data_IF_875208829272
#
_entry.id   IF_875208829272
#
_cell.length_a   1.000
_cell.length_b   1.000
_cell.length_c   1.000
_cell.angle_alpha   90.00
_cell.angle_beta   90.00
_cell.angle_gamma   90.00
#
_symmetry.space_group_name_H-M   'P 1'
#
loop_
_entity.id
_entity.type
_entity.pdbx_description
1 polymer ?
#
# COMPACT_ATOMS: atom_id res chain seq x y z
N UNK A 1 -6.64 9.74 20.92
CA UNK A 1 -6.59 9.75 19.57
C UNK A 1 -6.12 8.52 18.46
N UNK A 2 -6.37 8.10 17.61
CA UNK A 2 -6.45 7.32 16.77
C UNK A 2 -5.78 7.48 15.13
N UNK A 3 -4.91 6.75 15.14
CA UNK A 3 -3.78 7.43 13.63
C UNK A 3 -3.86 6.02 13.13
N UNK A 4 -3.64 5.92 12.15
CA UNK A 4 -2.79 4.88 11.25
C UNK A 4 -1.47 4.35 10.83
N UNK A 5 -0.78 5.53 11.05
CA UNK A 5 0.83 4.54 10.94
C UNK A 5 0.92 4.88 12.63
N UNK A 6 1.48 3.97 12.93
CA UNK A 6 2.44 3.13 13.97
C UNK A 6 3.56 3.86 14.80
N UNK A 7 4.52 4.43 13.41
CA UNK A 7 5.38 5.27 13.61
C UNK A 7 4.60 6.78 14.20
N UNK A 8 4.15 7.10 13.45
CA UNK A 8 3.33 8.41 13.98
C UNK A 8 2.77 8.66 15.35
N UNK A 9 2.66 7.47 15.85
CA UNK A 9 1.79 7.43 17.05
C UNK A 9 2.87 7.29 18.18
N UNK A 10 3.61 6.74 17.59
CA UNK A 10 5.09 6.81 18.77
C UNK A 10 5.78 8.19 18.67
N UNK A 11 6.06 8.60 17.69
CA UNK A 11 6.49 10.21 17.93
C UNK A 11 5.42 11.44 18.40
N UNK A 12 4.01 10.83 17.93
CA UNK A 12 2.77 12.26 18.76
C UNK A 12 2.92 11.65 20.05
N UNK A 13 3.24 10.56 21.06
CA UNK A 13 3.42 10.41 21.69
C UNK A 13 4.55 10.47 22.81
N UNK A 14 5.26 10.78 22.59
CA UNK A 14 6.68 11.69 22.81
C UNK A 14 6.80 12.83 23.02
N UNK A 15 5.84 13.51 22.01
CA UNK A 15 5.91 14.87 21.51
C UNK A 15 4.30 15.54 21.80
N UNK A 16 3.36 14.80 23.08
CA UNK A 16 2.04 15.55 23.01
C UNK A 16 2.01 14.63 24.32
N UNK A 17 0.73 15.24 25.15
CA UNK A 17 0.35 14.77 26.26
C UNK A 17 -1.15 13.78 26.37
N UNK A 18 -1.32 13.87 24.82
CA UNK A 18 -2.26 13.03 24.22
C UNK A 18 -2.04 11.51 23.69
N UNK A 19 -2.97 10.71 24.53
CA UNK A 19 -2.67 8.83 24.14
C UNK A 19 -2.64 9.37 22.50
N UNK A 20 -1.97 8.51 21.99
CA UNK A 20 -2.16 7.72 20.35
C UNK A 20 -1.68 6.49 20.49
N UNK A 21 -3.00 6.32 19.78
CA UNK A 21 -3.24 4.76 19.69
C UNK A 21 -3.63 4.32 18.17
N UNK A 22 -2.05 3.61 17.57
CA UNK A 22 -2.66 2.88 15.93
C UNK A 22 -3.64 2.21 15.72
N UNK A 23 -4.17 2.36 14.55
CA UNK A 23 -5.02 1.64 14.57
C UNK A 23 -5.07 0.89 12.82
N UNK A 24 -5.61 -0.05 11.95
CA UNK A 24 -5.27 -0.11 10.69
C UNK A 24 -6.37 0.62 10.18
N UNK A 25 -6.63 0.66 8.91
CA UNK A 25 -7.73 1.36 8.10
C UNK A 25 -8.68 0.67 8.45
N UNK A 26 -9.86 1.02 8.45
CA UNK A 26 -10.89 0.50 8.60
C UNK A 26 -11.82 0.73 7.22
N UNK A 27 -12.34 -0.40 7.01
CA UNK A 27 -13.27 -0.81 5.89
C UNK A 27 -14.65 -1.12 6.13
N UNK A 28 -15.25 -0.54 5.07
CA UNK A 28 -16.68 -0.90 5.37
C UNK A 28 -17.33 -2.29 4.68
N UNK A 29 -16.93 -3.16 5.40
CA UNK A 29 -16.97 -4.31 4.87
C UNK A 29 -18.36 -5.29 4.23
N UNK A 30 -19.96 -4.27 4.17
CA UNK A 30 -20.72 -4.91 3.66
C UNK A 30 -20.46 -4.88 1.90
N UNK A 31 -19.88 -3.25 2.05
CA UNK A 31 -19.29 -3.48 0.06
C UNK A 31 -18.46 -4.18 0.00
N UNK A 32 -17.91 -5.12 0.32
CA UNK A 32 -16.81 -6.14 0.10
C UNK A 32 -17.73 -7.30 0.05
N UNK A 33 -18.66 -8.05 0.39
CA UNK A 33 -18.72 -8.92 0.81
C UNK A 33 -19.74 -9.48 -0.77
N UNK A 34 -19.68 -9.34 -1.80
CA UNK A 34 -19.37 -9.54 -2.88
C UNK A 34 -18.38 -10.42 -3.70
N UNK A 35 -17.13 -10.08 -2.92
CA UNK A 35 -16.09 -10.84 -3.33
C UNK A 35 -15.48 -11.76 -2.64
N UNK A 36 -16.51 -12.21 -1.52
CA UNK A 36 -16.25 -13.51 -0.66
C UNK A 36 -15.76 -15.08 -1.49
N UNK A 37 -16.53 -14.60 -2.42
CA UNK A 37 -16.69 -16.20 -3.12
C UNK A 37 -15.47 -16.69 -4.34
N UNK A 38 -15.15 -14.97 -4.26
CA UNK A 38 -14.44 -15.25 -5.91
C UNK A 38 -12.83 -16.23 -4.95
N UNK A 39 -12.94 -16.81 -6.67
CA UNK A 39 -12.09 -17.68 -6.59
C UNK A 39 -10.89 -17.60 -7.74
N UNK A 40 -9.55 -18.42 -7.74
CA UNK A 40 -8.35 -18.42 -9.04
C UNK A 40 -9.05 -17.81 -10.39
N UNK A 41 -9.95 -18.81 -10.68
CA UNK A 41 -10.74 -18.67 -11.95
C UNK A 41 -11.19 -17.20 -12.50
N UNK A 42 -11.78 -16.35 -11.03
CA UNK A 42 -12.35 -15.22 -11.63
C UNK A 42 -10.86 -14.34 -11.88
N UNK A 43 -9.88 -14.01 -11.91
CA UNK A 43 -9.38 -13.14 -11.97
C UNK A 43 -8.31 -13.32 -13.31
N UNK A 44 -9.02 -11.92 -13.80
CA UNK A 44 -8.64 -11.89 -15.77
C UNK A 44 -7.25 -10.99 -15.69
N UNK A 45 -6.63 -10.68 -14.95
CA UNK A 45 -5.46 -9.39 -15.15
C UNK A 45 -4.47 -10.27 -14.17
N UNK A 46 -2.75 -9.76 -14.64
CA UNK A 46 -2.03 -10.39 -14.18
C UNK A 46 -1.50 -9.21 -12.92
N UNK A 47 -1.49 -7.96 -12.64
CA UNK A 47 -1.21 -7.09 -12.29
C UNK A 47 -2.05 -5.92 -12.40
N UNK A 48 -2.08 -5.23 -10.97
CA UNK A 48 -2.50 -3.93 -10.82
C UNK A 48 -1.76 -3.33 -10.19
N UNK A 49 -1.61 -1.72 -9.88
CA UNK A 49 -1.41 -0.71 -9.62
C UNK A 49 -2.46 0.39 -9.53
N UNK A 50 -2.94 0.98 -8.24
CA UNK A 50 -3.62 2.32 -8.54
C UNK A 50 -2.90 3.15 -7.44
N UNK A 51 -3.16 4.24 -7.47
CA UNK A 51 -2.38 5.62 -7.06
C UNK A 51 -1.91 6.32 -7.57
N UNK A 52 -0.92 7.38 -6.98
CA UNK A 52 0.16 8.41 -7.97
C UNK A 52 1.24 7.94 -8.10
N UNK A 53 2.39 8.52 -9.14
CA UNK A 53 3.43 8.02 -9.21
C UNK A 53 3.99 9.18 -8.39
N UNK A 54 5.06 8.69 -7.32
CA UNK A 54 5.76 9.48 -6.60
C UNK A 54 6.88 10.41 -7.07
N UNK A 55 8.03 9.42 -7.73
CA UNK A 55 9.00 9.36 -7.97
C UNK A 55 9.90 8.16 -8.97
N UNK A 56 10.84 8.42 -9.31
CA UNK A 56 11.22 7.49 -10.19
C UNK A 56 11.03 5.53 -9.52
N UNK A 57 11.27 5.84 -8.66
CA UNK A 57 11.18 4.15 -7.90
C UNK A 57 9.78 3.56 -8.47
N UNK A 58 8.72 4.58 -8.75
CA UNK A 58 7.35 4.27 -9.14
C UNK A 58 7.12 3.59 -10.17
N UNK A 59 8.02 4.73 -11.24
CA UNK A 59 7.88 4.54 -12.80
C UNK A 59 8.57 3.27 -12.89
N UNK A 60 9.75 2.82 -12.35
CA UNK A 60 10.59 1.79 -12.78
C UNK A 60 9.43 0.50 -11.81
N UNK A 61 8.77 0.76 -10.88
CA UNK A 61 8.13 -0.17 -10.76
C UNK A 61 6.53 -0.27 -11.69
N UNK A 62 6.28 0.45 -11.98
CA UNK A 62 5.68 0.28 -12.93
C UNK A 62 6.09 -0.27 -14.44
N UNK A 63 7.75 0.01 -15.41
CA UNK A 63 8.01 -0.38 -16.26
C UNK A 63 8.37 -1.94 -15.86
N UNK A 64 8.51 -2.81 -14.67
CA UNK A 64 8.35 -3.64 -14.97
C UNK A 64 7.07 -4.84 -14.59
N UNK A 65 6.00 -4.10 -13.90
CA UNK A 65 4.64 -4.18 -14.31
C UNK A 65 3.65 -4.44 -15.29
N UNK A 66 4.04 -3.49 -16.23
CA UNK A 66 3.77 -3.71 -17.85
C UNK A 66 3.92 -4.54 -18.68
N UNK A 67 5.09 -5.08 -18.44
CA UNK A 67 5.24 -6.61 -18.85
C UNK A 67 4.49 -7.74 -18.93
N UNK A 68 3.54 -7.65 -17.83
CA UNK A 68 2.54 -8.27 -17.95
C UNK A 68 1.25 -7.67 -18.13
N UNK A 69 -0.09 -8.66 -18.57
CA UNK A 69 -1.33 -7.83 -18.60
C UNK A 69 -2.07 -7.07 -17.15
N UNK A 70 -1.29 -5.91 -17.68
CA UNK A 70 -1.19 -5.00 -16.24
C UNK A 70 -2.43 -3.73 -15.90
N UNK A 71 -3.04 -3.54 -15.01
CA UNK A 71 -3.55 -2.68 -15.15
C UNK A 71 -3.49 -1.27 -14.12
N UNK A 72 -3.14 0.01 -14.66
CA UNK A 72 -2.76 0.98 -13.66
C UNK A 72 -3.65 2.29 -13.78
N UNK A 73 -4.55 2.57 -12.40
CA UNK A 73 -5.24 3.73 -12.47
C UNK A 73 -5.39 4.41 -11.60
N UNK A 74 -5.02 5.48 -12.02
CA UNK A 74 -5.05 6.72 -11.45
C UNK A 74 -5.91 8.16 -11.51
N UNK A 75 -6.02 8.83 -10.58
CA UNK A 75 -7.10 10.19 -10.12
C UNK A 75 -6.03 11.31 -10.51
N UNK A 76 -4.82 11.32 -10.64
CA UNK A 76 -3.82 12.14 -10.68
C UNK A 76 -3.53 12.42 -12.36
N UNK A 77 -3.22 13.67 -12.28
CA UNK A 77 -2.92 14.21 -14.15
C UNK A 77 -1.69 14.60 -13.87
N UNK A 78 -0.68 14.67 -12.73
CA UNK A 78 0.53 14.89 -12.54
C UNK A 78 1.46 13.63 -12.07
N UNK A 79 2.99 13.91 -12.48
CA UNK A 79 3.60 12.60 -11.74
C UNK A 79 3.98 11.53 -13.09
N UNK A 80 3.58 11.84 -14.09
CA UNK A 80 3.89 10.71 -15.10
C UNK A 80 5.08 11.01 -15.92
N UNK A 81 5.64 12.22 -15.37
CA UNK A 81 7.08 12.53 -16.43
C UNK A 81 7.90 12.82 -15.29
N UNK A 82 8.88 12.11 -15.54
CA UNK A 82 9.75 12.36 -14.38
C UNK A 82 11.07 13.39 -15.09
N UNK A 83 11.80 14.42 -14.77
CA UNK A 83 12.57 15.40 -15.51
C UNK A 83 14.01 15.05 -14.62
N UNK A 84 15.23 15.05 -15.37
CA UNK A 84 16.34 15.61 -15.22
C UNK A 84 16.25 17.08 -14.96
N UNK A 85 18.04 16.69 -14.25
CA UNK A 85 18.02 18.52 -13.78
C UNK A 85 18.09 19.33 -14.64
N UNK A 86 18.53 19.57 -16.04
CA UNK A 86 18.37 20.08 -17.00
C UNK A 86 16.80 20.50 -17.75
N UNK A 87 15.89 19.58 -17.45
CA UNK A 87 14.35 19.49 -17.74
C UNK A 87 13.89 18.42 -18.87
N UNK A 88 14.97 17.85 -19.33
CA UNK A 88 14.28 16.63 -20.04
C UNK A 88 14.03 15.34 -19.24
N UNK A 89 12.70 15.45 -20.83
CA UNK A 89 11.91 13.75 -19.99
C UNK A 89 13.53 12.66 -19.60
N UNK A 90 13.17 11.90 -18.59
CA UNK A 90 13.73 10.56 -18.59
C UNK A 90 12.95 9.53 -18.15
N UNK A 91 11.90 9.76 -17.98
CA UNK A 91 10.36 8.84 -17.94
C UNK A 91 9.01 9.23 -18.01
N UNK A 92 8.32 8.77 -19.01
CA UNK A 92 6.89 9.13 -19.18
C UNK A 92 6.22 7.82 -19.15
N UNK A 93 5.28 7.85 -18.19
CA UNK A 93 4.45 6.48 -17.80
C UNK A 93 3.06 6.67 -18.20
N UNK A 94 2.84 7.68 -18.83
CA UNK A 94 0.94 8.34 -19.48
C UNK A 94 0.79 7.25 -20.20
N UNK A 95 1.18 6.36 -21.22
CA UNK A 95 0.79 5.46 -22.00
C UNK A 95 0.46 4.18 -21.12
N UNK A 96 0.94 3.67 -20.03
CA UNK A 96 0.80 2.88 -19.04
C UNK A 96 -0.75 2.99 -18.45
N UNK A 97 -1.51 4.05 -18.26
CA UNK A 97 -2.79 4.25 -17.80
C UNK A 97 -3.92 3.62 -18.56
N UNK A 98 -4.44 2.94 -17.79
CA UNK A 98 -5.31 1.84 -18.69
C UNK A 98 -6.62 2.50 -17.62
N UNK A 99 -6.48 3.26 -16.77
CA UNK A 99 -7.66 3.56 -16.19
C UNK A 99 -7.70 5.12 -15.54
N UNK A 100 -8.31 6.25 -15.98
CA UNK A 100 -8.37 7.21 -15.58
C UNK A 100 -9.73 7.46 -14.60
N UNK A 101 -9.58 7.67 -12.93
CA UNK A 101 -10.69 8.35 -12.12
C UNK A 101 -11.86 7.53 -12.15
N UNK A 102 -11.20 6.42 -11.72
CA UNK A 102 -12.50 5.35 -11.30
C UNK A 102 -13.18 5.75 -10.11
N UNK A 103 -14.21 5.34 -9.47
CA UNK A 103 -15.26 5.48 -8.72
C UNK A 103 -14.30 4.66 -7.44
N UNK A 104 -14.78 4.37 -6.30
CA UNK A 104 -14.07 3.52 -5.69
C UNK A 104 -14.88 2.41 -5.77
N UNK A 105 -15.85 2.24 -6.05
CA UNK A 105 -16.71 0.62 -6.64
C UNK A 105 -15.67 0.30 -7.99
N UNK A 106 -15.54 1.03 -8.82
CA UNK A 106 -15.25 -0.07 -9.67
C UNK A 106 -13.46 -0.23 -9.71
N UNK A 107 -13.03 0.74 -9.18
CA UNK A 107 -11.45 0.26 -8.68
C UNK A 107 -11.40 -1.05 -7.26
N UNK A 108 -12.16 -1.24 -6.91
CA UNK A 108 -12.38 -2.64 -6.33
C UNK A 108 -12.71 -4.02 -7.27
N UNK A 109 -13.66 -3.57 -8.11
CA UNK A 109 -14.39 -4.41 -9.10
C UNK A 109 -12.76 -5.07 -9.80
N UNK A 110 -12.07 -3.95 -10.21
CA UNK A 110 -11.10 -3.77 -11.27
C UNK A 110 -9.72 -4.66 -10.13
N UNK A 111 -9.86 -4.36 -9.55
CA UNK A 111 -8.61 -4.91 -8.13
C UNK A 111 -9.20 -6.43 -7.96
N UNK A 112 -10.56 -6.42 -7.77
CA UNK A 112 -10.87 -8.48 -7.48
C UNK A 112 -11.00 -8.92 -8.42
N UNK A 113 -10.41 -8.26 -10.14
CA UNK A 113 -10.25 -9.49 -11.15
C UNK A 113 -9.01 -9.01 -11.68
N UNK A 114 -7.54 -8.43 -11.06
CA UNK A 114 -6.54 -8.87 -10.75
C UNK A 114 -6.25 -9.83 -9.36
N UNK A 115 -4.84 -10.71 -9.83
CA UNK A 115 -4.15 -11.61 -9.42
C UNK A 115 -3.43 -10.98 -8.52
N UNK A 116 -2.73 -10.24 -9.01
CA UNK A 116 -1.28 -9.48 -7.74
C UNK A 116 -1.75 -7.52 -7.58
N UNK A 117 -1.94 -7.31 -6.35
CA UNK A 117 -2.02 -5.61 -6.30
C UNK A 117 -0.61 -5.40 -6.02
N UNK A 118 0.50 -4.89 -7.03
CA UNK A 118 2.00 -4.09 -6.52
C UNK A 118 1.61 -2.80 -5.65
N UNK A 119 2.65 -2.50 -5.02
CA UNK A 119 3.00 -1.65 -4.01
C UNK A 119 4.10 -1.01 -3.66
N UNK A 120 4.40 -0.17 -2.80
CA UNK A 120 5.03 0.61 -1.79
C UNK A 120 4.46 1.40 -0.80
N UNK A 121 4.59 0.95 0.40
CA UNK A 121 4.34 1.60 1.50
C UNK A 121 5.35 2.52 2.60
N UNK A 122 5.48 3.37 1.47
CA UNK A 122 6.85 4.59 1.31
C UNK A 122 5.90 5.75 0.81
N UNK A 123 6.07 6.91 1.77
CA UNK A 123 6.29 8.06 1.38
C UNK A 123 7.82 8.24 0.84
N UNK A 124 8.10 8.47 -0.63
CA UNK A 124 8.88 9.34 -0.89
C UNK A 124 9.32 11.10 -0.82
N UNK A 125 10.49 11.58 -0.07
CA UNK A 125 10.23 12.92 0.67
C UNK A 125 11.26 13.87 -0.14
N UNK A 126 10.67 14.83 -0.92
CA UNK A 126 11.77 15.81 -1.53
C UNK A 126 12.07 16.76 -0.40
N UNK A 127 13.52 17.77 -1.14
CA UNK A 127 14.04 18.90 -0.05
C UNK A 127 13.04 19.56 0.83
N UNK A 128 12.02 19.76 0.37
CA UNK A 128 10.91 21.07 1.11
C UNK A 128 10.25 20.16 2.18
N UNK A 129 10.14 18.56 2.01
CA UNK A 129 9.37 17.71 3.43
C UNK A 129 10.42 17.76 4.36
N UNK A 130 11.79 17.56 4.11
CA UNK A 130 12.83 17.39 4.79
C UNK A 130 13.40 18.29 5.54
N UNK A 131 12.86 19.43 4.95
CA UNK A 131 13.11 20.95 5.86
C UNK A 131 11.87 20.83 6.56
N UNK A 132 10.71 20.32 6.65
CA UNK A 132 9.65 20.34 7.55
C UNK A 132 10.00 19.61 8.51
N UNK A 133 10.19 18.44 8.25
CA UNK A 133 10.69 17.11 9.28
C UNK A 133 12.06 17.81 10.04
N UNK A 134 12.70 18.67 9.45
CA UNK A 134 14.08 18.91 10.28
C UNK A 134 13.97 20.06 11.63
N UNK A 135 12.30 20.22 10.88
CA UNK A 135 12.04 21.48 12.08
C UNK A 135 11.05 21.07 13.10
N UNK A 136 10.99 19.88 13.26
CA UNK A 136 10.30 19.02 14.43
C UNK A 136 11.40 18.95 15.46
N UNK A 137 11.03 19.16 16.98
CA UNK A 137 11.73 19.11 17.79
C UNK A 137 11.72 17.68 18.26
N UNK A 138 12.73 17.22 18.05
CA UNK A 138 13.00 15.57 19.03
C UNK A 138 12.47 14.71 17.92
N UNK A 139 12.53 14.63 16.02
CA UNK A 139 12.66 14.05 15.27
C UNK A 139 13.40 12.70 15.31
N UNK A 140 14.71 13.00 16.39
CA UNK A 140 15.91 12.40 16.83
C UNK A 140 15.44 10.91 17.53
N UNK A 141 14.68 11.05 18.38
CA UNK A 141 13.97 10.11 18.62
C UNK A 141 12.75 8.80 17.98
N UNK A 142 12.35 9.75 16.84
CA UNK A 142 11.74 8.27 15.99
C UNK A 142 12.89 7.70 15.20
N UNK A 143 12.15 6.09 15.42
CA UNK A 143 12.79 5.06 15.01
C UNK A 143 13.59 5.40 13.46
N UNK A 144 12.64 5.87 12.48
CA UNK A 144 13.16 5.82 11.18
C UNK A 144 13.71 7.17 10.79
N UNK A 145 14.11 8.10 11.93
CA UNK A 145 14.93 9.27 11.55
C UNK A 145 15.79 9.06 10.72
N UNK A 146 16.97 7.95 11.05
CA UNK A 146 18.44 8.00 9.81
C UNK A 146 18.38 7.62 8.08
N UNK A 147 16.48 6.94 8.46
CA UNK A 147 16.41 6.38 7.16
C UNK A 147 15.67 7.83 6.51
N UNK A 148 15.10 8.45 7.26
CA UNK A 148 14.59 9.60 6.23
C UNK A 148 15.59 10.85 6.30
N UNK A 149 16.21 10.79 7.01
CA UNK A 149 17.84 11.68 6.48
C UNK A 149 18.60 11.58 5.23
N UNK A 150 18.92 9.97 4.81
CA UNK A 150 19.73 9.53 4.31
C UNK A 150 18.97 8.94 2.92
N UNK A 151 18.04 8.43 2.87
CA UNK A 151 16.70 7.95 1.98
C UNK A 151 15.90 8.67 1.59
N UNK A 152 15.82 9.69 1.82
CA UNK A 152 14.13 10.57 1.87
C UNK A 152 13.63 10.44 1.65
N UNK A 153 12.61 9.09 2.61
CA UNK A 153 11.53 7.98 2.78
C UNK A 153 11.12 7.92 3.78
N UNK A 154 10.13 7.62 4.29
CA UNK A 154 9.18 7.47 5.31
C UNK A 154 8.41 6.79 5.26
N UNK A 155 8.43 5.63 6.48
CA UNK A 155 7.02 4.65 6.06
C UNK A 155 5.57 5.06 5.93
N UNK A 156 4.60 4.60 5.21
CA UNK A 156 3.26 4.90 5.44
C UNK A 156 2.44 4.05 5.31
N UNK A 157 1.46 3.57 5.50
CA UNK A 157 0.26 2.32 5.79
C UNK A 157 -0.57 2.95 4.56
N UNK A 158 -0.88 2.11 3.47
CA UNK A 158 -1.71 2.72 2.57
C UNK A 158 -2.54 1.50 2.41
N UNK A 159 -3.88 2.54 2.49
CA UNK A 159 -5.66 1.85 1.90
C UNK A 159 -5.28 0.80 0.97
N UNK A 160 -4.58 0.30 0.23
CA UNK A 160 -4.54 -0.06 -1.20
C UNK A 160 -4.37 -1.57 -0.47
N UNK A 161 -3.66 -2.08 0.62
CA UNK A 161 -3.58 -3.42 1.93
C UNK A 161 -4.87 -3.95 1.96
N UNK A 162 -5.81 -3.33 2.80
CA UNK A 162 -7.05 -3.33 3.04
C UNK A 162 -8.00 -3.84 1.91
N UNK A 163 -7.88 -2.61 1.19
CA UNK A 163 -8.29 -2.60 -0.03
C UNK A 163 -8.43 -4.54 -0.83
N UNK A 164 -7.10 -4.62 -1.43
CA UNK A 164 -6.46 -5.42 -1.79
C UNK A 164 -6.94 -6.94 -1.24
N UNK A 165 -6.79 -7.47 0.56
CA UNK A 165 -6.99 -8.31 1.18
C UNK A 165 -8.32 -8.08 1.23
N UNK A 166 -9.36 -7.50 0.85
CA UNK A 166 -10.63 -7.58 1.24
C UNK A 166 -11.36 -8.25 -0.62
N UNK A 167 -11.10 -7.63 -1.21
CA UNK A 167 -10.77 -7.97 -2.60
C UNK A 167 -10.36 -8.85 -3.24
N UNK A 168 -9.41 -9.85 -2.24
CA UNK A 168 -9.18 -11.39 -2.19
C UNK A 168 -7.91 -11.10 -4.07
N UNK A 169 -7.34 -9.95 -3.86
CA UNK A 169 -5.98 -9.90 -4.56
C UNK A 169 -5.02 -9.88 -3.92
N UNK A 170 -3.63 -10.70 -4.76
CA UNK A 170 -2.28 -11.08 -3.47
C UNK A 170 -1.56 -9.40 -3.44
N UNK A 171 -1.02 -9.32 -2.24
CA UNK A 171 -0.85 -8.51 -2.31
C UNK A 171 1.32 -8.45 -2.34
N UNK A 172 1.70 -7.87 -3.28
CA UNK A 172 2.88 -7.87 -3.57
C UNK A 172 3.41 -6.47 -3.46
N UNK A 173 4.06 -6.57 -2.07
CA UNK A 173 4.73 -5.22 -1.49
C UNK A 173 6.53 -4.86 -1.83
N UNK A 174 7.02 -3.77 -1.79
CA UNK A 174 8.17 -3.72 -1.82
C UNK A 174 8.55 -3.88 0.07
N UNK A 175 9.79 -4.86 -0.02
CA UNK A 175 10.34 -4.72 1.43
C UNK A 175 11.08 -3.47 2.08
N UNK A 176 10.18 -2.68 2.96
CA UNK A 176 10.86 -1.68 3.47
C UNK A 176 11.44 -1.66 4.58
N UNK A 177 12.48 -0.81 5.00
CA UNK A 177 13.53 -1.40 6.27
C UNK A 177 12.28 -0.73 7.98
N UNK A 178 11.01 -0.33 7.70
CA UNK A 178 10.74 -0.15 8.57
C UNK A 178 9.57 -1.29 8.97
N UNK A 179 8.66 -2.30 8.48
CA UNK A 179 8.28 -3.30 8.07
C UNK A 179 6.65 -2.40 8.93
N UNK A 180 6.49 -1.90 8.17
CA UNK A 180 5.08 -0.63 8.41
C UNK A 180 4.03 -2.07 8.39
N UNK A 181 3.97 -2.64 7.47
CA UNK A 181 2.88 -3.55 6.90
C UNK A 181 2.73 -4.50 8.05
N UNK A 182 3.62 -5.76 8.52
CA UNK A 182 4.13 -6.57 9.51
C UNK A 182 3.11 -5.89 10.93
N UNK A 183 2.60 -4.55 11.02
CA UNK A 183 1.89 -4.09 12.40
C UNK A 183 0.58 -5.19 12.05
N UNK A 184 0.00 -5.14 11.13
CA UNK A 184 -1.65 -5.82 10.58
C UNK A 184 -1.63 -6.61 9.81
N UNK A 185 -0.86 -7.18 9.30
CA UNK A 185 -0.24 -8.33 8.50
C UNK A 185 1.36 -9.05 8.30
N UNK A 186 0.95 -10.35 8.01
CA UNK A 186 2.27 -11.47 8.40
C UNK A 186 2.87 -11.37 7.00
N UNK A 187 3.83 -11.73 6.77
CA UNK A 187 4.66 -11.78 5.56
C UNK A 187 4.60 -13.56 5.10
N UNK A 188 4.34 -13.98 4.23
CA UNK A 188 4.10 -15.28 3.19
C UNK A 188 2.79 -15.67 3.99
N UNK A 189 2.07 -15.42 4.68
CA UNK A 189 0.59 -15.44 5.39
C UNK A 189 -0.06 -15.02 4.47
N UNK A 190 0.08 -13.57 4.33
CA UNK A 190 -1.31 -12.30 4.11
C UNK A 190 -0.40 -11.77 2.81
N UNK A 191 0.35 -12.00 2.48
CA UNK A 191 1.61 -10.78 1.75
C UNK A 191 2.36 -11.34 1.03
N UNK A 192 3.43 -11.25 -0.08
CA UNK A 192 4.56 -11.58 -0.44
C UNK A 192 5.59 -10.18 0.13
N UNK A 193 6.54 -10.24 0.06
CA UNK A 193 7.50 -9.07 0.00
C UNK A 193 8.09 -9.49 -1.56
N UNK A 194 8.62 -8.27 -2.10
CA UNK A 194 9.70 -8.09 -3.36
C UNK A 194 10.93 -6.95 -2.57
N UNK A 195 12.16 -7.13 -3.16
CA UNK A 195 13.21 -6.57 -2.51
C UNK A 195 13.98 -5.59 -3.51
N UNK A 196 13.72 -5.97 -4.97
CA UNK A 196 14.73 -4.95 -5.98
C UNK A 196 13.70 -5.72 -7.36
N UNK A 197 13.82 -4.57 -8.30
CA UNK A 197 13.08 -4.46 -9.00
C UNK A 197 13.14 -5.94 -10.24
N UNK A 198 14.65 -6.51 -10.25
CA UNK A 198 14.71 -7.72 -10.75
C UNK A 198 13.75 -9.27 -10.05
N UNK A 199 13.84 -8.68 -9.01
CA UNK A 199 12.80 -9.50 -7.58
C UNK A 199 11.55 -9.75 -8.06
N UNK A 200 11.13 -8.45 -8.08
CA UNK A 200 9.75 -8.06 -8.28
C UNK A 200 8.89 -8.79 -9.82
N UNK A 201 10.07 -8.49 -10.90
CA UNK A 201 10.24 -9.35 -12.39
C UNK A 201 9.89 -10.61 -11.72
N UNK A 202 10.80 -11.47 -11.43
CA UNK A 202 10.76 -12.72 -10.91
C UNK A 202 9.21 -13.18 -10.16
N UNK A 203 9.10 -12.75 -9.58
CA UNK A 203 8.28 -13.11 -8.19
C UNK A 203 6.39 -12.65 -9.25
N UNK A 204 6.68 -12.04 -9.98
CA UNK A 204 5.42 -11.50 -10.52
C UNK A 204 5.21 -12.67 -11.35
N UNK A 205 6.19 -13.49 -12.81
CA UNK A 205 6.57 -14.28 -13.35
C UNK A 205 5.96 -15.48 -12.94
N UNK A 206 6.70 -15.77 -11.40
CA UNK A 206 5.99 -16.61 -10.71
C UNK A 206 4.38 -17.33 -10.61
N UNK A 207 4.04 -15.96 -9.71
CA UNK A 207 3.11 -16.04 -9.44
C UNK A 207 1.84 -15.94 -10.76
N UNK A 208 2.03 -15.19 -11.47
CA UNK A 208 1.22 -15.24 -12.55
C UNK A 208 0.75 -16.62 -13.35
N UNK A 209 2.31 -17.16 -13.55
CA UNK A 209 2.22 -18.88 -14.05
C UNK A 209 1.66 -19.59 -13.10
N UNK A 210 1.93 -19.58 -11.73
CA UNK A 210 1.44 -20.77 -10.60
C UNK A 210 0.34 -19.98 -9.84
N UNK A 211 -0.42 -19.85 -10.55
CA UNK A 211 -0.98 -18.65 -9.12
C UNK A 211 -2.24 -19.05 -8.22
N UNK A 212 -2.64 -20.47 -8.36
CA UNK A 212 -3.08 -21.37 -7.57
C UNK A 212 -2.06 -21.66 -6.45
N UNK A 213 -1.51 -21.52 -6.82
CA UNK A 213 -0.24 -22.28 -5.46
C UNK A 213 0.03 -20.92 -3.93
N UNK A 214 -0.60 -19.72 -4.61
CA UNK A 214 -0.64 -18.78 -4.21
C UNK A 214 -1.88 -18.25 -3.07
N UNK A 215 -2.99 -18.91 -3.83
CA UNK A 215 -4.65 -18.67 -3.59
C UNK A 215 -4.87 -18.57 -1.63
N UNK A 216 -4.13 -19.56 -1.37
CA UNK A 216 -4.16 -19.96 0.39
C UNK A 216 -3.22 -18.54 0.91
N UNK A 217 -2.50 -17.49 0.64
CA UNK A 217 -1.86 -16.33 1.28
C UNK A 217 -3.26 -15.31 1.08
N UNK A 218 -4.11 -15.31 0.00
CA UNK A 218 -5.13 -14.67 -0.63
C UNK A 218 -6.46 -14.59 0.30
N UNK A 219 -6.87 -16.28 0.14
CA UNK A 219 -7.63 -16.22 1.69
C UNK A 219 -6.94 -16.06 3.15
N UNK A 220 -5.84 -16.31 3.76
CA UNK A 220 -5.64 -16.14 4.65
C UNK A 220 -5.75 -14.70 5.00
N UNK A 221 -5.41 -13.65 4.02
CA UNK A 221 -5.52 -11.74 3.70
C UNK A 221 -6.76 -11.86 4.29
N UNK A 222 -7.85 -12.11 3.18
CA UNK A 222 -9.43 -11.88 2.96
C UNK A 222 -9.92 -12.30 4.58
N UNK A 223 -9.15 -13.46 5.27
CA UNK A 223 -9.87 -13.55 5.78
C UNK A 223 -9.61 -12.97 7.74
N UNK A 224 -8.10 -12.42 7.36
CA UNK A 224 -7.20 -11.61 8.53
C UNK A 224 -7.84 -10.12 8.62
N UNK A 225 -8.14 -9.62 7.27
CA UNK A 225 -8.99 -8.23 7.16
C UNK A 225 -10.01 -8.19 7.85
N UNK A 226 -11.05 -9.04 7.67
CA UNK A 226 -12.49 -8.79 8.51
C UNK A 226 -12.52 -8.48 9.66
N UNK A 227 -11.37 -8.22 10.59
CA UNK A 227 -11.51 -7.69 11.87
C UNK A 227 -11.14 -6.12 11.89
N UNK A 228 -10.78 -5.75 10.76
CA UNK A 228 -10.66 -4.20 10.49
C UNK A 228 -11.83 -3.51 10.16
N UNK A 229 -12.95 -4.57 10.10
CA UNK A 229 -14.34 -3.55 9.59
C UNK A 229 -14.40 -2.59 10.10
N UNK A 230 -15.32 -1.34 9.77
CA UNK A 230 -15.67 0.09 10.61
C UNK A 230 -16.46 -0.78 11.37
N UNK A 231 -17.49 -2.13 11.40
CA UNK A 231 -18.52 -2.43 12.71
C UNK A 231 -17.57 -2.72 13.78
N UNK A 232 -16.30 -3.73 13.29
CA UNK A 232 -15.22 -3.89 14.70
C UNK A 232 -14.64 -2.66 15.44
N UNK A 233 -14.56 -2.19 14.44
CA UNK A 233 -13.71 -0.13 14.80
C UNK A 233 -14.86 0.10 15.82
N UNK A 234 -15.86 0.47 15.39
CA UNK A 234 -16.95 0.96 16.34
C UNK A 234 -16.93 0.51 17.19
N UNK A 235 -17.13 -0.83 17.29
CA UNK A 235 -16.86 -1.53 19.06
C UNK A 235 -16.06 -1.88 19.72
N UNK A 236 -14.81 -1.75 18.59
CA UNK A 236 -13.64 -1.35 20.15
C UNK A 236 -13.64 0.15 20.72
N UNK A 237 -14.51 1.17 19.87
CA UNK A 237 -14.30 2.58 19.85
C UNK A 237 -15.06 2.89 21.52
N UNK A 238 -16.16 2.12 21.21
CA UNK A 238 -17.48 2.28 22.74
C UNK A 238 -16.79 1.34 23.18
N UNK A 239 -16.39 0.24 23.78
CA UNK A 239 -15.74 -0.14 24.46
C UNK A 239 -14.67 0.45 25.11
N UNK A 240 -13.97 1.26 25.01
CA UNK A 240 -13.35 1.92 25.23
C UNK A 240 -13.13 3.22 26.02
N UNK A 241 -14.82 3.65 25.39
CA UNK A 241 -15.53 5.08 25.61
C UNK A 241 -15.71 4.72 26.75
N UNK A 242 -16.67 3.69 27.19
CA UNK A 242 -17.61 2.98 28.71
C UNK A 242 -16.53 2.79 29.49
N UNK A 243 -15.27 2.45 29.04
CA UNK A 243 -14.10 2.21 30.62
C UNK A 243 -13.80 3.53 31.04
N UNK A 244 -13.95 4.49 31.07
CA UNK A 244 -13.91 5.90 31.48
C UNK A 244 -14.59 6.54 32.18
#
# INVERSE_FOLDING_TARGET
IFNICPFMCHWLQNNSSTKHTPVCFPFPANKFQKYNNLTPADKKHDAIYYGQLHNLSYHLMLDVTSQFDHRFSTISTHGFVVRDAQGNIVKDATEKVTHWSLSSAEKWDLLSESRVSVGFNLLFLGPQHLKKFNSFNNIETYPAHAYINQNQIMPQMKTRMVEAAATKTLMLLFKDPFGVVENWFEPDTHFIYWENFDDLHDKLSDITTNYEKYWHIVENAHAHVQQYSIENFMEDLNARLLER
#
